data_IF_078291307830
#
_entry.id   IF_078291307830
#
_cell.length_a   1.000
_cell.length_b   1.000
_cell.length_c   1.000
_cell.angle_alpha   90.00
_cell.angle_beta   90.00
_cell.angle_gamma   90.00
#
_symmetry.space_group_name_H-M   'P 1'
#
loop_
_entity.id
_entity.type
_entity.pdbx_description
1 polymer ?
#
# COMPACT_ATOMS: atom_id res chain seq x y z
N UNK A 1 -0.16 5.31 5.70
CA UNK A 1 -0.58 4.27 6.71
C UNK A 1 -1.40 4.76 7.76
N UNK A 2 -1.34 6.09 8.56
CA UNK A 2 -2.14 6.04 9.55
C UNK A 2 -3.69 6.91 9.31
N UNK A 3 -4.04 7.56 8.34
CA UNK A 3 -5.26 7.44 7.66
C UNK A 3 -6.22 6.33 7.27
N UNK A 4 -4.95 5.42 6.41
CA UNK A 4 -5.34 4.12 6.07
C UNK A 4 -6.07 3.07 7.54
N UNK A 5 -5.54 3.65 8.54
CA UNK A 5 -5.49 2.33 9.72
C UNK A 5 -7.02 2.51 10.38
N UNK A 6 -7.34 4.75 10.31
CA UNK A 6 -8.37 5.06 10.99
C UNK A 6 -9.79 4.81 9.80
N UNK A 7 -9.26 4.67 8.45
CA UNK A 7 -10.20 4.79 7.70
C UNK A 7 -10.85 2.85 7.49
N UNK A 8 -10.14 1.88 7.66
CA UNK A 8 -10.61 0.61 8.19
C UNK A 8 -10.72 0.48 9.07
N UNK A 9 -10.85 1.36 10.74
CA UNK A 9 -11.05 0.98 11.82
C UNK A 9 -12.67 1.44 11.74
N UNK A 10 -13.25 2.20 11.03
CA UNK A 10 -14.39 2.76 10.96
C UNK A 10 -14.99 1.94 9.90
N UNK A 11 -14.83 0.90 9.24
CA UNK A 11 -15.83 -0.05 8.70
C UNK A 11 -15.60 0.34 6.85
N UNK A 12 -14.95 1.14 6.55
CA UNK A 12 -15.20 1.71 5.23
C UNK A 12 -13.46 0.82 4.71
N UNK A 13 -13.39 0.72 3.00
CA UNK A 13 -13.02 0.37 2.54
C UNK A 13 -11.86 1.58 1.25
N UNK A 14 -10.69 1.28 1.49
CA UNK A 14 -9.71 2.51 1.00
C UNK A 14 -8.61 1.62 -0.41
N UNK A 15 -8.40 3.02 -1.51
CA UNK A 15 -7.70 2.94 -2.45
C UNK A 15 -6.71 3.72 -2.01
N UNK A 16 -5.43 3.22 -2.85
CA UNK A 16 -4.00 3.17 -3.27
C UNK A 16 -3.79 3.39 -4.43
N UNK A 17 -2.88 4.23 -4.96
CA UNK A 17 -2.49 4.65 -6.52
C UNK A 17 -0.39 4.49 -5.83
N UNK A 18 0.16 3.30 -6.67
CA UNK A 18 1.37 3.12 -6.66
C UNK A 18 2.07 2.90 -7.44
N UNK A 19 2.03 3.83 -8.35
CA UNK A 19 2.52 4.05 -9.39
C UNK A 19 3.86 5.26 -9.36
N UNK A 20 2.87 6.25 -8.34
CA UNK A 20 4.04 7.10 -7.86
C UNK A 20 5.73 6.76 -7.46
N UNK A 21 5.20 5.29 -6.56
CA UNK A 21 7.24 4.92 -6.04
C UNK A 21 7.58 4.10 -6.75
N UNK A 22 9.12 5.00 -6.38
CA UNK A 22 9.91 4.53 -7.80
C UNK A 22 10.07 2.79 -7.59
N UNK A 23 10.34 2.63 -9.17
CA UNK A 23 10.54 1.04 -9.05
C UNK A 23 11.47 0.11 -8.25
N UNK A 24 11.62 -0.88 -8.23
CA UNK A 24 12.62 -1.93 -7.65
C UNK A 24 13.87 -1.28 -7.90
N UNK A 25 14.87 -1.51 -7.31
CA UNK A 25 16.11 -1.30 -7.72
C UNK A 25 16.56 0.04 -8.15
N UNK A 26 15.35 1.04 -8.10
CA UNK A 26 15.78 2.61 -8.23
C UNK A 26 17.13 2.72 -6.98
N UNK A 27 17.32 3.69 -7.47
CA UNK A 27 18.46 4.48 -6.22
C UNK A 27 17.74 5.78 -5.04
N UNK A 28 17.92 5.48 -4.97
CA UNK A 28 17.65 6.58 -3.18
C UNK A 28 18.60 7.43 -2.63
N UNK A 29 18.15 8.73 -3.20
CA UNK A 29 19.50 9.22 -3.05
C UNK A 29 19.79 9.91 -1.75
N UNK A 30 18.47 10.37 -0.53
CA UNK A 30 18.20 10.12 0.76
C UNK A 30 18.43 9.29 1.86
N UNK A 31 18.93 7.91 1.57
CA UNK A 31 18.98 6.82 1.96
C UNK A 31 20.56 6.03 1.44
N UNK A 32 21.04 6.65 0.44
CA UNK A 32 22.33 5.66 0.12
C UNK A 32 22.18 4.39 -0.60
N UNK A 33 20.61 4.04 -0.83
CA UNK A 33 20.36 2.56 -0.96
C UNK A 33 19.50 2.78 -2.05
N UNK A 34 19.02 1.34 -2.15
CA UNK A 34 18.17 0.92 -3.44
C UNK A 34 16.67 0.93 -3.02
N UNK A 35 15.57 0.80 -3.41
CA UNK A 35 14.37 0.95 -3.25
C UNK A 35 13.96 -0.80 -3.58
N UNK A 36 12.95 -1.60 -2.28
CA UNK A 36 12.47 -2.76 -2.85
C UNK A 36 11.34 -2.35 -3.59
N UNK A 37 10.60 -1.21 -4.23
CA UNK A 37 9.92 -1.37 -5.21
C UNK A 37 8.58 -1.32 -4.31
N UNK A 38 7.27 -0.69 -5.50
CA UNK A 38 5.42 -0.56 -4.89
C UNK A 38 5.30 -1.83 -4.39
N UNK A 39 5.70 -3.09 -4.73
CA UNK A 39 4.75 -4.68 -4.41
C UNK A 39 5.13 -4.46 -2.76
N UNK A 40 6.54 -4.25 -2.18
CA UNK A 40 6.46 -4.65 -1.07
C UNK A 40 6.10 -3.70 0.31
N UNK A 41 5.11 -2.46 -0.56
CA UNK A 41 4.17 -1.47 0.27
C UNK A 41 3.03 -2.33 0.02
N UNK A 42 2.33 -3.00 -0.79
CA UNK A 42 1.33 -3.45 -1.06
C UNK A 42 1.31 -4.73 0.38
N UNK A 43 2.02 -5.16 0.55
CA UNK A 43 2.37 -5.92 1.57
C UNK A 43 1.98 -5.93 2.54
N UNK A 44 2.54 -4.77 3.13
CA UNK A 44 2.24 -3.56 4.35
C UNK A 44 1.24 -3.44 4.62
N UNK A 45 0.32 -2.87 3.33
CA UNK A 45 -0.99 -2.43 3.53
C UNK A 45 -2.09 -3.58 3.56
N UNK A 46 -1.30 -4.98 2.87
CA UNK A 46 -2.26 -6.39 3.05
C UNK A 46 -2.58 -6.37 4.70
N UNK A 47 -0.81 -6.22 5.30
CA UNK A 47 -0.86 -6.80 6.42
C UNK A 47 -1.37 -5.84 7.34
N UNK A 48 -1.66 -4.69 7.42
CA UNK A 48 -3.03 -3.68 7.64
C UNK A 48 -3.86 -3.71 8.32
N UNK A 49 -4.86 -4.07 6.57
CA UNK A 49 -5.85 -4.72 6.86
C UNK A 49 -6.42 -6.36 7.38
N UNK A 50 -5.52 -6.79 7.39
CA UNK A 50 -5.61 -8.27 8.37
C UNK A 50 -5.70 -8.04 9.57
N UNK A 51 -4.82 -7.14 10.09
CA UNK A 51 -4.54 -6.78 11.94
C UNK A 51 -5.60 -5.86 11.95
N UNK A 52 -6.06 -4.60 11.37
CA UNK A 52 -7.44 -3.94 11.48
C UNK A 52 -8.63 -4.65 11.41
N UNK A 53 -9.15 -5.43 12.16
CA UNK A 53 -10.29 -5.91 11.81
C UNK A 53 -11.34 -4.56 11.83
N UNK A 54 -12.08 -4.22 10.91
CA UNK A 54 -13.40 -3.24 10.42
C UNK A 54 -14.53 -3.52 11.47
N UNK A 55 -14.26 -2.51 12.33
CA UNK A 55 -15.87 -2.46 13.09
C UNK A 55 -16.84 -3.14 12.77
N UNK A 56 -17.59 -4.13 13.48
CA UNK A 56 -18.70 -4.96 12.81
C UNK A 56 -18.68 -6.15 12.41
N UNK A 57 -17.50 -6.71 12.14
CA UNK A 57 -17.23 -8.10 11.55
C UNK A 57 -17.08 -8.51 10.33
N UNK A 58 -17.05 -7.29 9.54
CA UNK A 58 -16.85 -7.41 8.26
C UNK A 58 -15.32 -7.38 7.65
N UNK A 59 -14.64 -8.09 7.13
CA UNK A 59 -13.01 -8.01 6.53
C UNK A 59 -12.94 -6.38 6.01
N UNK A 60 -11.51 -6.38 6.15
CA UNK A 60 -11.46 -4.76 5.60
C UNK A 60 -11.25 -5.15 4.14
N UNK A 61 -11.53 -4.39 2.86
CA UNK A 61 -11.83 -3.90 1.53
C UNK A 61 -10.78 -3.18 1.04
N UNK A 62 -9.41 -3.38 0.30
CA UNK A 62 -8.64 -2.34 0.13
C UNK A 62 -8.33 -2.33 -1.44
N UNK A 63 -8.00 -1.42 -1.82
CA UNK A 63 -7.64 -1.49 -3.72
C UNK A 63 -6.33 -0.97 -4.29
N UNK A 64 -5.53 -1.68 -4.70
CA UNK A 64 -4.47 -0.77 -5.49
C UNK A 64 -4.28 -0.87 -7.05
N UNK A 65 -3.83 0.41 -7.25
CA UNK A 65 -4.29 0.52 -9.01
C UNK A 65 -2.50 1.03 -8.95
N UNK A 66 -2.49 0.58 -10.29
CA UNK A 66 -0.81 1.02 -11.23
C UNK A 66 -1.20 1.46 -12.40
N UNK A 67 -0.50 2.45 -12.98
CA UNK A 67 -0.19 2.22 -14.25
C UNK A 67 0.33 1.35 -15.07
N UNK A 68 -0.17 1.27 -16.29
CA UNK A 68 0.47 -0.28 -16.72
C UNK A 68 1.68 0.43 -17.77
N UNK A 69 2.56 1.35 -17.76
CA UNK A 69 3.42 1.91 -17.99
C UNK A 69 4.65 1.90 -16.72
N UNK A 70 4.24 1.37 -15.81
CA UNK A 70 5.19 1.35 -14.58
C UNK A 70 5.86 0.51 -14.63
N UNK A 71 7.63 0.32 -14.48
CA UNK A 71 8.34 -0.96 -14.55
C UNK A 71 8.02 -1.82 -13.63
N UNK A 72 7.46 -1.71 -13.04
CA UNK A 72 7.21 -3.13 -12.13
C UNK A 72 5.50 -3.81 -12.19
N UNK A 73 4.52 -3.22 -13.40
CA UNK A 73 3.28 -4.32 -14.00
C UNK A 73 3.99 -5.73 -14.20
#
# INVERSE_FOLDING_TARGET
MHEAGLTLKAGCGIGYEFSTLRPRGAYVSGAGAYTSGPLSFMDIYDKMCFTVSSAGGRRGAQMGTFDVAHPDV
#
